data_IF_345491810756
#
_entry.id   IF_345491810756
#
_cell.length_a   1.000
_cell.length_b   1.000
_cell.length_c   1.000
_cell.angle_alpha   90.00
_cell.angle_beta   90.00
_cell.angle_gamma   90.00
#
_symmetry.space_group_name_H-M   'P 1'
#
loop_
_entity.id
_entity.type
_entity.pdbx_description
1 polymer ?
#
# COMPACT_ATOMS: atom_id res chain seq x y z
N UNK A 1 -8.77 52.57 -24.18
CA UNK A 1 -7.43 51.77 -23.93
C UNK A 1 -6.79 51.67 -22.38
N UNK A 2 -7.26 50.80 -21.75
CA UNK A 2 -6.47 50.37 -20.40
C UNK A 2 -6.01 48.94 -20.13
N UNK A 3 -4.70 49.26 -20.39
CA UNK A 3 -3.81 48.00 -19.88
C UNK A 3 -3.74 47.62 -18.63
N UNK A 4 -4.32 46.38 -18.20
CA UNK A 4 -3.74 45.39 -17.44
C UNK A 4 -2.45 45.14 -17.02
N UNK A 5 -2.00 45.69 -15.90
CA UNK A 5 -1.12 44.71 -15.78
C UNK A 5 -1.14 43.35 -14.72
N UNK A 6 -0.90 42.71 -14.96
CA UNK A 6 -0.51 41.44 -14.62
C UNK A 6 0.51 41.55 -13.74
N UNK A 7 0.45 41.57 -12.60
CA UNK A 7 1.38 42.16 -11.34
C UNK A 7 1.87 40.35 -11.31
N UNK A 8 3.38 40.31 -10.95
CA UNK A 8 4.20 38.63 -10.84
C UNK A 8 3.68 38.13 -9.61
N UNK A 9 4.14 36.96 -9.02
CA UNK A 9 3.63 36.77 -7.52
C UNK A 9 5.26 37.48 -7.02
N UNK A 10 4.73 37.52 -5.51
CA UNK A 10 5.55 38.26 -4.60
C UNK A 10 6.89 36.71 -4.46
N UNK A 11 8.41 37.21 -4.27
CA UNK A 11 9.20 36.57 -3.73
C UNK A 11 8.97 35.94 -2.50
N UNK A 12 8.38 36.09 -1.41
CA UNK A 12 7.50 35.58 -0.63
C UNK A 12 6.89 34.28 -0.59
N UNK A 13 6.39 34.13 -1.52
CA UNK A 13 5.59 32.69 -1.92
C UNK A 13 6.71 31.70 -2.49
N UNK A 14 7.41 32.12 -2.84
CA UNK A 14 8.52 30.88 -3.20
C UNK A 14 9.42 30.42 -2.52
N UNK A 15 9.74 31.08 -1.40
CA UNK A 15 10.34 31.00 0.13
C UNK A 15 10.01 29.33 0.57
N UNK A 16 8.57 29.80 1.07
CA UNK A 16 7.75 28.80 1.95
C UNK A 16 7.45 27.52 0.94
N UNK A 17 7.85 26.97 -0.16
CA UNK A 17 7.92 26.20 -0.89
C UNK A 17 9.25 25.86 -0.51
N UNK A 18 10.03 26.16 -0.17
CA UNK A 18 11.32 25.24 -0.19
C UNK A 18 11.12 24.42 1.64
N UNK A 19 10.61 24.80 2.28
CA UNK A 19 10.60 24.12 3.41
C UNK A 19 10.47 22.40 3.82
N UNK A 20 10.48 21.82 2.62
CA UNK A 20 10.17 20.37 2.43
C UNK A 20 10.42 19.73 1.33
N UNK A 21 11.74 20.18 1.22
CA UNK A 21 12.87 19.41 -0.09
C UNK A 21 13.99 18.76 1.08
N UNK A 22 13.63 17.49 1.74
CA UNK A 22 14.35 16.15 2.13
C UNK A 22 14.99 15.54 0.86
N UNK A 23 16.30 15.48 0.55
CA UNK A 23 17.00 15.00 -0.90
C UNK A 23 16.48 13.70 -0.77
N UNK A 24 16.16 13.71 -2.07
CA UNK A 24 14.97 11.78 -2.12
C UNK A 24 16.17 11.04 -1.96
N UNK A 25 15.96 9.90 -0.67
CA UNK A 25 16.52 9.00 -0.50
C UNK A 25 16.80 7.87 -1.91
N UNK A 26 18.44 7.71 -1.72
CA UNK A 26 18.25 6.66 -2.86
C UNK A 26 18.54 5.48 -2.27
N UNK A 27 16.94 5.10 -3.23
CA UNK A 27 16.46 3.88 -2.93
C UNK A 27 17.46 2.62 -2.96
N UNK A 28 17.73 1.58 -1.88
CA UNK A 28 18.70 0.46 -2.43
C UNK A 28 18.17 0.00 -3.15
N UNK A 29 18.72 -0.45 -4.21
CA UNK A 29 17.64 -1.59 -5.32
C UNK A 29 18.05 -2.98 -4.21
N UNK A 30 17.96 -3.08 -3.60
CA UNK A 30 18.06 -4.63 -2.66
C UNK A 30 17.30 -4.55 -1.61
N UNK A 31 15.70 -5.32 -1.55
CA UNK A 31 15.10 -5.77 -0.78
C UNK A 31 15.77 -7.09 -0.37
N UNK A 32 16.62 -6.39 0.55
CA UNK A 32 17.81 -8.07 1.02
C UNK A 32 17.34 -8.95 1.29
N UNK A 33 16.85 -10.07 0.88
CA UNK A 33 16.03 -11.45 1.79
C UNK A 33 16.57 -11.45 3.02
N UNK A 34 15.63 -10.90 3.78
CA UNK A 34 15.82 -11.47 5.31
C UNK A 34 15.86 -9.91 6.50
N UNK A 35 15.74 -9.17 5.94
CA UNK A 35 15.70 -8.16 6.87
C UNK A 35 14.35 -6.82 6.90
N UNK A 36 12.67 -7.32 6.44
CA UNK A 36 11.73 -6.13 6.71
C UNK A 36 11.52 -5.73 8.10
N UNK A 37 11.67 -5.14 8.64
CA UNK A 37 11.34 -4.26 9.80
C UNK A 37 10.28 -4.14 10.43
N UNK A 38 9.70 -4.52 9.29
CA UNK A 38 7.71 -4.11 9.69
C UNK A 38 7.38 -5.84 9.94
N UNK A 39 8.03 -7.00 10.08
CA UNK A 39 8.23 -8.30 10.83
C UNK A 39 7.71 -9.21 9.99
N UNK A 40 7.34 -8.86 8.72
CA UNK A 40 6.97 -10.30 8.27
C UNK A 40 9.01 -10.82 7.24
N UNK A 41 9.87 -11.37 8.30
CA UNK A 41 11.10 -12.02 8.15
C UNK A 41 11.16 -13.13 7.18
N UNK A 42 9.60 -13.81 6.99
CA UNK A 42 9.87 -14.85 5.92
C UNK A 42 8.15 -14.59 5.41
N UNK A 43 8.11 -13.85 4.44
CA UNK A 43 6.88 -13.15 3.71
C UNK A 43 6.22 -14.97 3.45
N UNK A 44 6.84 -16.05 3.06
CA UNK A 44 6.44 -17.19 2.14
C UNK A 44 6.36 -18.22 3.53
N UNK A 45 6.67 -17.98 4.03
CA UNK A 45 6.73 -18.96 5.74
C UNK A 45 5.10 -18.58 6.01
N UNK A 46 4.47 -17.70 6.24
CA UNK A 46 3.24 -16.61 6.42
C UNK A 46 2.67 -16.99 5.30
N UNK A 47 2.72 -17.54 4.89
CA UNK A 47 1.42 -18.03 3.23
C UNK A 47 0.00 -18.29 3.77
N UNK A 48 -0.17 -19.35 4.64
CA UNK A 48 -1.23 -19.82 5.20
C UNK A 48 -1.93 -19.09 5.66
N UNK A 49 -1.53 -18.25 6.55
CA UNK A 49 -1.97 -17.12 7.34
C UNK A 49 -2.64 -16.41 6.61
N UNK A 50 -1.65 -15.39 5.19
CA UNK A 50 -1.50 -14.35 4.73
C UNK A 50 -2.78 -14.55 4.01
N UNK A 51 -2.89 -15.83 2.92
CA UNK A 51 -3.81 -16.08 2.23
C UNK A 51 -5.33 -16.10 2.81
N UNK A 52 -5.66 -16.30 3.99
CA UNK A 52 -6.75 -15.92 4.87
C UNK A 52 -7.05 -14.58 5.56
N UNK A 53 -5.95 -13.79 5.41
CA UNK A 53 -6.11 -12.19 5.15
C UNK A 53 -6.97 -11.98 4.46
N UNK A 54 -6.34 -12.43 2.88
CA UNK A 54 -6.15 -11.90 1.51
C UNK A 54 -7.75 -12.50 1.04
N UNK A 55 -8.37 -13.16 1.14
CA UNK A 55 -9.47 -14.09 1.01
C UNK A 55 -10.97 -13.09 2.17
N UNK A 56 -10.53 -13.22 2.70
CA UNK A 56 -11.58 -11.67 3.78
C UNK A 56 -11.58 -10.54 3.01
N UNK A 57 -10.18 -9.95 2.31
CA UNK A 57 -10.34 -8.92 1.73
C UNK A 57 -10.74 -8.86 0.10
N UNK A 58 -10.44 -9.86 -0.46
CA UNK A 58 -11.65 -10.44 -1.90
C UNK A 58 -12.61 -10.78 -1.59
N UNK A 59 -13.32 -10.89 -0.55
CA UNK A 59 -14.82 -10.95 -0.42
C UNK A 59 -15.06 -9.62 -0.21
N UNK A 60 -14.68 -8.64 0.91
CA UNK A 60 -14.85 -7.00 1.17
C UNK A 60 -14.50 -6.74 -0.25
N UNK A 61 -13.80 -6.88 -1.51
CA UNK A 61 -13.77 -5.90 -2.34
C UNK A 61 -15.04 -6.63 -3.29
N UNK A 62 -15.52 -7.21 -3.47
CA UNK A 62 -16.74 -8.29 -3.97
C UNK A 62 -17.74 -7.01 -4.04
N UNK A 63 -18.02 -6.65 -2.39
CA UNK A 63 -19.08 -5.79 -2.30
C UNK A 63 -19.39 -4.67 -3.12
N UNK A 64 -18.00 -3.73 -3.77
CA UNK A 64 -17.78 -3.11 -4.59
C UNK A 64 -17.78 -3.05 -5.57
N UNK A 65 -16.92 -4.30 -6.04
CA UNK A 65 -17.20 -4.95 -7.71
C UNK A 65 -16.83 -6.71 -7.37
N UNK A 66 -18.27 -6.96 -7.81
CA UNK A 66 -17.84 -8.72 -7.86
C UNK A 66 -17.13 -9.22 -8.78
N UNK A 67 -17.18 -8.49 -9.74
CA UNK A 67 -15.91 -9.63 -10.95
C UNK A 67 -15.43 -8.27 -12.04
N UNK A 68 -14.64 -8.06 -12.58
CA UNK A 68 -13.71 -7.60 -13.69
C UNK A 68 -12.80 -7.83 -13.85
N UNK A 69 -11.67 -6.54 -14.05
CA UNK A 69 -10.05 -7.01 -14.24
C UNK A 69 -9.48 -6.29 -12.80
N UNK A 70 -8.73 -6.69 -12.14
CA UNK A 70 -8.15 -6.47 -11.28
C UNK A 70 -6.64 -5.78 -11.13
N UNK A 71 -6.10 -5.09 -10.97
CA UNK A 71 -4.69 -4.96 -11.02
C UNK A 71 -4.36 -5.26 -9.22
N UNK A 72 -3.10 -5.53 -9.01
CA UNK A 72 -2.07 -5.63 -7.42
C UNK A 72 -0.93 -4.70 -7.95
N UNK A 73 -1.01 -3.82 -7.34
CA UNK A 73 0.52 -2.40 -7.08
C UNK A 73 1.10 -3.15 -5.99
N UNK A 74 2.29 -4.07 -6.14
CA UNK A 74 2.86 -4.23 -4.93
C UNK A 74 2.76 -5.84 -4.32
N UNK A 75 2.44 -6.62 -5.65
CA UNK A 75 1.56 -8.14 -5.33
C UNK A 75 2.64 -8.87 -4.70
N UNK A 76 3.70 -8.43 -3.82
CA UNK A 76 4.59 -9.65 -3.81
C UNK A 76 4.56 -11.10 -4.43
N UNK A 77 4.44 -12.12 -3.69
CA UNK A 77 4.45 -13.32 -3.92
C UNK A 77 3.02 -13.62 -4.61
N UNK A 78 1.91 -12.86 -4.65
CA UNK A 78 1.17 -13.25 -5.77
C UNK A 78 -0.17 -14.12 -4.85
N UNK A 79 0.06 -13.81 -3.64
CA UNK A 79 -1.11 -14.65 -2.33
C UNK A 79 -2.18 -14.16 -2.77
N UNK A 80 -2.43 -12.67 -2.76
CA UNK A 80 -3.75 -11.96 -2.68
C UNK A 80 -3.92 -12.21 -4.17
N UNK A 81 -3.49 -12.09 -5.48
CA UNK A 81 -3.91 -12.23 -7.10
C UNK A 81 -4.44 -13.74 -6.73
N UNK A 82 -4.23 -15.04 -6.07
CA UNK A 82 -4.40 -16.28 -6.16
C UNK A 82 -5.52 -16.12 -5.37
N UNK A 83 -5.98 -15.90 -4.29
CA UNK A 83 -7.48 -15.62 -3.95
C UNK A 83 -8.64 -14.54 -5.06
N UNK A 84 -7.91 -13.84 -5.24
CA UNK A 84 -8.60 -12.93 -6.10
C UNK A 84 -9.30 -13.45 -7.50
N UNK A 85 -8.38 -14.26 -8.43
CA UNK A 85 -8.50 -14.86 -9.14
C UNK A 85 -9.44 -15.98 -10.02
N UNK A 86 -10.47 -15.96 -8.69
CA UNK A 86 -11.69 -17.29 -9.06
C UNK A 86 -12.69 -16.09 -9.71
N UNK A 87 -12.75 -14.89 -9.16
CA UNK A 87 -13.74 -13.41 -9.26
C UNK A 87 -13.33 -12.51 -10.07
N UNK A 88 -11.95 -12.70 -10.59
CA UNK A 88 -11.24 -11.67 -11.06
C UNK A 88 -10.35 -11.73 -12.53
N UNK A 89 -10.45 -10.87 -13.67
CA UNK A 89 -8.69 -11.37 -14.37
C UNK A 89 -7.98 -10.67 -13.81
N UNK A 90 -7.04 -11.17 -13.62
CA UNK A 90 -5.81 -10.67 -12.20
C UNK A 90 -4.50 -10.08 -12.83
N UNK A 91 -4.01 -8.95 -12.65
CA UNK A 91 -2.35 -8.89 -13.08
C UNK A 91 -1.83 -8.62 -12.12
N UNK A 92 -0.79 -7.93 -11.59
CA UNK A 92 0.23 -7.62 -10.96
C UNK A 92 1.03 -6.87 -11.19
N UNK A 93 1.69 -5.72 -10.65
CA UNK A 93 2.79 -5.35 -10.74
C UNK A 93 3.80 -5.39 -9.70
N UNK A 94 5.17 -5.80 -9.52
CA UNK A 94 5.97 -6.43 -8.52
C UNK A 94 7.30 -5.90 -8.95
N UNK A 95 8.28 -5.00 -7.87
CA UNK A 95 9.57 -4.49 -8.15
C UNK A 95 10.41 -5.51 -7.94
N UNK A 96 9.99 -6.55 -7.04
CA UNK A 96 11.44 -7.67 -6.89
C UNK A 96 11.15 -8.43 -7.73
N UNK A 97 12.04 -8.77 -8.72
CA UNK A 97 12.17 -9.61 -9.78
C UNK A 97 12.09 -11.12 -9.36
N UNK A 98 12.69 -11.40 -8.12
CA UNK A 98 12.51 -12.81 -7.82
C UNK A 98 10.94 -13.07 -7.30
N UNK A 99 9.91 -12.14 -7.14
CA UNK A 99 8.64 -12.04 -6.47
C UNK A 99 7.89 -12.51 -7.60
N UNK A 100 8.48 -11.84 -8.61
CA UNK A 100 7.24 -11.20 -10.05
C UNK A 100 7.67 -12.80 -10.63
N UNK A 101 8.83 -13.12 -10.79
CA UNK A 101 8.84 -14.61 -11.10
C UNK A 101 8.72 -15.76 -10.68
N UNK A 102 8.21 -15.95 -9.47
CA UNK A 102 7.61 -16.86 -8.46
C UNK A 102 6.28 -16.70 -8.93
N UNK A 103 5.86 -15.63 -9.13
CA UNK A 103 4.15 -15.28 -9.71
C UNK A 103 4.06 -16.51 -11.08
N UNK A 104 4.61 -15.51 -12.05
CA UNK A 104 4.89 -15.97 -13.24
C UNK A 104 5.06 -17.39 -12.99
N UNK A 105 5.98 -18.09 -12.67
CA UNK A 105 5.62 -19.12 -12.44
C UNK A 105 4.39 -20.38 -11.74
N UNK A 106 3.40 -19.72 -11.38
CA UNK A 106 1.85 -19.47 -10.50
C UNK A 106 1.12 -19.45 -11.54
N UNK A 107 1.34 -19.20 -13.33
CA UNK A 107 0.40 -18.61 -14.39
C UNK A 107 -0.16 -17.20 -13.90
N UNK A 108 0.24 -16.28 -12.72
CA UNK A 108 -0.27 -14.88 -12.61
C UNK A 108 0.53 -14.20 -13.97
N UNK A 109 0.01 -13.31 -14.44
CA UNK A 109 -0.04 -12.04 -15.48
C UNK A 109 0.85 -11.28 -14.44
N UNK A 110 2.06 -11.52 -13.40
CA UNK A 110 2.98 -10.15 -13.27
C UNK A 110 3.91 -9.23 -14.06
N UNK A 111 3.78 -8.05 -13.92
CA UNK A 111 5.12 -7.51 -14.63
C UNK A 111 5.83 -7.10 -13.16
N UNK A 112 7.56 -6.75 -14.00
CA UNK A 112 8.06 -6.10 -12.62
C UNK A 112 8.48 -5.15 -12.91
N UNK A 113 9.04 -4.20 -12.29
CA UNK A 113 9.10 -2.55 -12.17
C UNK A 113 7.89 -1.98 -10.96
N UNK A 114 8.62 -0.95 -11.55
CA UNK A 114 6.96 0.31 -10.90
C UNK A 114 5.73 0.59 -11.56
N UNK A 115 4.75 0.85 -11.15
CA UNK A 115 3.45 1.02 -11.23
C UNK A 115 3.62 2.63 -11.99
N UNK A 116 4.53 2.47 -13.46
CA UNK A 116 4.83 3.37 -13.93
C UNK A 116 3.66 3.68 -15.21
N UNK A 117 4.05 4.27 -16.05
CA UNK A 117 3.04 4.57 -17.47
C UNK A 117 3.55 3.49 -18.40
N UNK A 118 4.28 3.18 -18.40
CA UNK A 118 5.05 1.45 -19.34
C UNK A 118 3.99 0.77 -19.17
N UNK A 119 4.69 0.40 -17.70
CA UNK A 119 3.55 -0.99 -17.09
C UNK A 119 2.09 -1.10 -16.96
N UNK A 120 1.43 0.17 -16.82
CA UNK A 120 0.22 0.25 -16.40
C UNK A 120 -0.37 0.06 -18.10
N UNK A 121 0.11 0.50 -19.06
CA UNK A 121 -0.37 0.98 -20.57
C UNK A 121 -0.48 -0.73 -21.03
N UNK A 122 0.56 -1.55 -20.39
CA UNK A 122 0.97 -3.30 -21.05
C UNK A 122 -0.49 -3.29 -19.97
N UNK A 123 -1.26 -3.11 -19.11
CA UNK A 123 -1.97 -4.17 -18.88
C UNK A 123 -3.70 -3.58 -18.82
N UNK A 124 -3.17 -2.05 -19.45
CA UNK A 124 -4.63 -1.53 -19.90
C UNK A 124 -5.84 -1.20 -18.32
N UNK A 125 -7.18 -0.67 -18.66
CA UNK A 125 -7.91 -0.45 -18.17
C UNK A 125 -8.41 -1.61 -16.81
N UNK A 126 -8.45 -0.88 -15.50
CA UNK A 126 -8.95 -1.70 -14.53
C UNK A 126 -10.35 -1.43 -14.02
N UNK A 127 -10.79 -2.51 -13.11
CA UNK A 127 -12.09 -2.21 -12.71
C UNK A 127 -11.59 -2.10 -11.33
N UNK A 128 -10.90 -2.55 -10.38
CA UNK A 128 -10.56 -2.68 -9.29
C UNK A 128 -8.33 -2.76 -8.72
N UNK A 129 -8.11 -1.37 -8.57
CA UNK A 129 -6.69 -1.37 -8.60
C UNK A 129 -6.48 -1.70 -6.56
N UNK A 130 -5.46 -2.55 -6.54
CA UNK A 130 -5.22 -2.46 -4.82
C UNK A 130 -3.98 -2.37 -4.93
N UNK A 131 -3.68 -1.39 -3.23
CA UNK A 131 -2.33 -1.02 -3.12
C UNK A 131 -2.38 -1.46 -1.75
N UNK A 132 -2.06 -3.37 -1.42
CA UNK A 132 -1.78 -3.61 -0.08
C UNK A 132 -0.82 -3.13 0.48
N UNK A 133 -0.64 -2.54 1.35
CA UNK A 133 0.39 -1.93 2.32
C UNK A 133 1.64 -1.45 1.60
N UNK A 134 1.43 -0.60 0.64
CA UNK A 134 2.16 -0.37 -0.82
C UNK A 134 2.34 0.97 -0.34
N UNK A 135 1.52 1.83 -0.68
CA UNK A 135 1.34 3.75 -0.73
C UNK A 135 2.51 4.04 0.43
N UNK A 136 2.72 3.86 1.82
CA UNK A 136 3.57 4.40 2.22
C UNK A 136 5.44 4.05 1.46
N UNK A 137 5.52 2.88 1.33
CA UNK A 137 6.68 2.82 0.51
C UNK A 137 6.79 3.45 -0.73
N UNK A 138 6.11 4.00 -1.35
CA UNK A 138 6.45 4.50 -2.77
C UNK A 138 7.13 6.12 -2.67
N UNK A 139 8.23 6.62 -3.37
CA UNK A 139 8.93 7.24 -3.52
C UNK A 139 7.65 8.77 -3.78
N UNK A 140 6.69 8.80 -4.84
CA UNK A 140 6.04 9.64 -5.19
C UNK A 140 4.37 9.06 -5.09
N UNK A 141 3.62 8.68 -4.20
CA UNK A 141 2.41 8.08 -3.61
C UNK A 141 1.44 8.63 -4.43
N UNK A 142 1.70 10.12 -4.48
CA UNK A 142 0.53 11.04 -5.31
C UNK A 142 0.55 10.70 -6.99
N UNK A 143 1.60 10.44 -7.40
CA UNK A 143 1.56 10.28 -8.88
C UNK A 143 1.50 8.77 -8.89
N UNK A 144 1.93 7.91 -8.64
CA UNK A 144 1.18 6.70 -8.60
C UNK A 144 -0.05 6.54 -8.22
N UNK A 145 -0.78 7.12 -7.35
CA UNK A 145 -2.22 7.02 -7.79
C UNK A 145 -3.06 8.06 -8.53
N UNK A 146 -2.09 8.96 -9.02
CA UNK A 146 -2.63 9.63 -10.35
C UNK A 146 -2.61 8.37 -11.28
N UNK A 147 -1.50 7.92 -11.79
CA UNK A 147 -1.23 7.03 -12.84
C UNK A 147 -2.74 5.91 -12.71
N UNK A 148 -2.52 5.11 -11.29
CA UNK A 148 -3.74 4.50 -11.24
C UNK A 148 -5.19 4.93 -11.76
N UNK A 149 -5.75 5.66 -10.98
CA UNK A 149 -6.65 6.74 -11.75
C UNK A 149 -6.62 7.44 -12.88
N UNK A 150 -6.12 7.36 -13.63
CA UNK A 150 -5.87 7.35 -15.13
C UNK A 150 -6.38 6.23 -15.96
N UNK A 151 -5.82 4.90 -15.32
CA UNK A 151 -6.08 3.35 -16.04
C UNK A 151 -7.08 2.53 -14.95
N UNK A 152 -8.46 3.61 -14.71
CA UNK A 152 -8.71 2.97 -13.64
C UNK A 152 -10.04 3.24 -14.27
N UNK A 153 -11.07 2.31 -14.65
CA UNK A 153 -12.54 2.68 -15.43
C UNK A 153 -13.34 3.43 -14.96
N UNK A 154 -14.23 4.09 -15.35
CA UNK A 154 -15.28 4.74 -14.75
C UNK A 154 -16.24 3.94 -14.15
N UNK A 155 -16.45 4.42 -12.57
CA UNK A 155 -17.23 3.40 -11.36
C UNK A 155 -16.43 2.82 -10.76
N UNK A 156 -15.02 2.54 -10.83
CA UNK A 156 -13.97 1.51 -11.14
C UNK A 156 -13.59 1.86 -9.41
N UNK A 157 -12.80 1.23 -8.87
CA UNK A 157 -12.96 1.40 -7.09
C UNK A 157 -10.84 1.25 -6.98
N UNK A 158 -10.15 1.73 -6.19
CA UNK A 158 -8.86 1.72 -5.86
C UNK A 158 -9.61 1.13 -4.38
N UNK A 159 -8.62 0.29 -3.65
CA UNK A 159 -9.05 -0.22 -2.63
C UNK A 159 -7.01 0.29 -1.88
N UNK A 160 -7.32 0.94 -0.82
CA UNK A 160 -5.60 1.02 -0.43
C UNK A 160 -5.98 0.35 1.46
N UNK A 161 -4.67 -0.45 1.33
CA UNK A 161 -4.68 -0.40 3.51
C UNK A 161 -3.06 0.22 2.99
N UNK A 162 -3.14 0.84 4.67
CA UNK A 162 -1.53 2.04 5.37
C UNK A 162 -1.80 1.54 6.49
N UNK A 163 -1.03 2.32 7.11
CA UNK A 163 -0.85 2.68 8.68
C UNK A 163 -1.59 4.04 8.90
N UNK A 164 -2.41 4.23 10.15
CA UNK A 164 -3.07 5.23 10.42
C UNK A 164 -2.60 5.94 11.76
N UNK A 165 -1.46 7.37 10.90
CA UNK A 165 -1.27 7.96 11.97
C UNK A 165 -1.89 8.54 12.74
N UNK A 166 -3.06 8.84 12.56
CA UNK A 166 -3.84 9.44 13.34
C UNK A 166 -4.21 8.63 14.51
N UNK A 167 -4.17 7.65 14.68
CA UNK A 167 -4.88 6.38 15.44
C UNK A 167 -4.20 6.57 16.97
N UNK A 168 -5.10 6.18 17.42
CA UNK A 168 -4.68 6.57 18.90
C UNK A 168 -3.49 5.95 19.52
N UNK A 169 -3.00 4.92 18.84
CA UNK A 169 -1.87 3.81 19.23
C UNK A 169 -0.53 4.45 18.71
N UNK A 170 -0.35 5.22 17.79
CA UNK A 170 0.39 5.86 17.00
C UNK A 170 0.83 7.54 17.69
N UNK A 171 -0.86 8.52 18.06
CA UNK A 171 -0.49 9.03 19.26
C UNK A 171 0.57 8.82 20.57
N UNK A 172 -0.04 8.09 21.13
CA UNK A 172 0.74 7.40 22.67
C UNK A 172 2.06 6.73 22.01
N UNK A 173 2.39 6.28 21.31
CA UNK A 173 3.51 5.22 21.19
C UNK A 173 4.69 6.41 20.43
N UNK A 174 4.32 7.29 19.99
CA UNK A 174 5.10 8.13 18.78
C UNK A 174 6.13 7.75 18.12
N UNK A 175 7.26 7.89 18.45
CA UNK A 175 8.20 7.65 17.86
C UNK A 175 8.65 5.88 17.83
N UNK A 176 8.04 4.97 18.70
CA UNK A 176 7.78 3.99 19.31
C UNK A 176 6.68 3.57 18.29
N UNK A 177 5.82 3.89 18.02
CA UNK A 177 4.45 3.14 17.05
C UNK A 177 5.00 2.15 16.09
N UNK A 178 4.70 0.90 16.16
CA UNK A 178 4.98 -0.13 15.45
C UNK A 178 5.35 -0.05 13.87
N UNK A 179 4.83 0.97 13.36
CA UNK A 179 4.42 1.28 11.96
C UNK A 179 4.92 2.33 11.28
N UNK A 180 6.63 3.18 12.69
CA UNK A 180 7.01 4.16 12.89
C UNK A 180 8.96 3.56 12.30
N UNK A 181 8.87 3.21 11.12
CA UNK A 181 10.03 1.85 10.33
C UNK A 181 10.90 2.76 9.42
N UNK A 182 11.49 4.09 9.31
CA UNK A 182 12.48 4.43 8.38
C UNK A 182 13.52 3.46 8.48
N UNK A 183 14.18 3.63 6.98
CA UNK A 183 13.87 3.75 6.15
C UNK A 183 12.25 3.35 5.14
N UNK A 184 11.97 2.45 5.69
CA UNK A 184 11.22 1.35 4.40
C UNK A 184 9.73 2.39 4.66
N UNK A 185 9.15 3.07 5.68
CA UNK A 185 8.24 3.33 5.25
C UNK A 185 8.87 5.31 4.68
N UNK A 186 8.44 5.38 4.02
CA UNK A 186 8.69 7.27 3.37
C UNK A 186 7.91 8.00 3.99
N UNK A 187 6.21 7.59 3.78
CA UNK A 187 5.23 8.39 4.32
C UNK A 187 4.51 7.99 5.35
N UNK A 188 3.83 8.41 6.36
CA UNK A 188 3.14 8.10 6.99
C UNK A 188 1.03 9.25 7.24
N UNK A 189 0.52 8.16 6.53
CA UNK A 189 -1.19 8.75 6.15
C UNK A 189 -1.69 8.88 7.72
N UNK A 190 -2.90 9.91 7.27
CA UNK A 190 -3.78 9.73 8.10
C UNK A 190 -5.06 9.85 6.56
N UNK A 191 -6.12 9.62 7.00
CA UNK A 191 -7.31 9.57 6.67
C UNK A 191 -7.71 10.80 5.95
N UNK A 192 -7.53 11.74 6.32
CA UNK A 192 -7.86 13.45 5.57
C UNK A 192 -6.32 13.54 4.70
N UNK A 193 -5.41 13.51 4.90
CA UNK A 193 -4.52 13.10 4.01
C UNK A 193 -4.82 12.47 2.63
N UNK A 194 -5.38 11.41 2.93
CA UNK A 194 -5.35 10.75 1.41
C UNK A 194 -6.60 11.06 0.88
N UNK A 195 -7.64 11.10 1.90
CA UNK A 195 -8.93 12.09 1.25
C UNK A 195 -8.34 13.28 0.54
N UNK A 196 -7.85 14.35 0.86
CA UNK A 196 -7.43 15.46 0.18
C UNK A 196 -6.52 15.34 -1.18
N UNK A 197 -5.43 13.76 -1.09
CA UNK A 197 -4.51 13.70 -2.23
C UNK A 197 -5.87 12.70 -3.32
N UNK A 198 -6.61 12.19 -2.58
CA UNK A 198 -7.90 11.53 -3.54
C UNK A 198 -8.62 12.33 -4.40
N UNK A 199 -9.22 13.45 -3.86
CA UNK A 199 -10.08 14.10 -4.02
C UNK A 199 -9.52 15.15 -4.95
N UNK A 200 -7.95 15.44 -4.91
CA UNK A 200 -7.26 16.10 -5.85
C UNK A 200 -7.36 15.59 -7.14
N UNK A 201 -7.53 14.33 -7.50
CA UNK A 201 -7.47 13.20 -8.65
C UNK A 201 -8.90 12.44 -9.18
N UNK A 202 -9.81 13.66 -8.73
CA UNK A 202 -10.86 12.81 -9.04
C UNK A 202 -11.97 11.96 -8.37
N UNK A 203 -11.21 11.61 -7.30
CA UNK A 203 -11.78 10.34 -6.02
C UNK A 203 -12.40 10.68 -5.71
N UNK A 204 -13.45 9.43 -4.63
CA UNK A 204 -14.14 10.48 -3.20
C UNK A 204 -13.56 9.28 -2.60
N UNK A 205 -13.57 9.01 -1.30
CA UNK A 205 -13.89 8.35 -0.62
C UNK A 205 -15.24 7.55 -0.30
N UNK A 206 -15.12 6.21 -0.48
CA UNK A 206 -17.04 5.51 -0.31
C UNK A 206 -16.96 5.22 1.07
N UNK A 207 -15.59 4.26 0.98
CA UNK A 207 -15.77 3.66 2.65
C UNK A 207 -14.12 3.63 3.05
N UNK A 208 -14.40 3.84 4.61
CA UNK A 208 -13.07 3.75 5.47
C UNK A 208 -13.30 2.89 6.73
N UNK A 209 -12.20 1.86 7.17
CA UNK A 209 -12.66 1.38 8.60
C UNK A 209 -11.11 0.77 9.09
N UNK A 210 -11.09 0.54 10.22
CA UNK A 210 -9.63 -0.62 11.00
C UNK A 210 -10.27 -1.57 10.85
N UNK A 211 -9.72 -2.83 9.70
CA UNK A 211 -9.81 -4.26 9.70
C UNK A 211 -9.25 -4.62 10.91
N UNK A 212 -9.84 -6.19 10.73
CA UNK A 212 -8.76 -7.33 11.57
C UNK A 212 -7.94 -7.88 10.55
N UNK A 213 -7.10 -7.43 11.25
CA UNK A 213 -5.99 -8.49 10.46
C UNK A 213 -5.49 -9.68 11.11
N UNK A 214 -4.93 -11.12 10.21
CA UNK A 214 -4.89 -12.41 10.74
C UNK A 214 -3.18 -12.15 11.26
N UNK A 215 -2.86 -12.04 12.05
CA UNK A 215 -1.38 -11.98 12.29
C UNK A 215 -0.85 -13.33 12.93
N UNK A 216 0.15 -13.55 12.15
CA UNK A 216 0.97 -14.59 12.82
C UNK A 216 1.56 -14.35 14.32
N UNK A 217 1.46 -15.69 15.44
CA UNK A 217 1.96 -15.61 16.69
C UNK A 217 3.50 -14.73 16.79
N UNK A 218 3.84 -14.86 16.54
CA UNK A 218 5.79 -15.30 16.08
C UNK A 218 5.46 -13.56 16.08
N UNK A 219 4.93 -13.12 15.01
CA UNK A 219 4.97 -11.64 14.84
C UNK A 219 4.59 -10.40 16.08
N UNK A 220 3.34 -11.10 16.45
CA UNK A 220 3.06 -10.56 17.64
C UNK A 220 3.80 -10.84 18.67
N UNK A 221 4.41 -11.85 19.12
CA UNK A 221 5.53 -11.89 19.77
C UNK A 221 6.92 -11.25 19.94
N UNK A 222 7.19 -10.88 18.65
CA UNK A 222 8.48 -10.09 17.62
C UNK A 222 7.56 -8.51 18.21
N UNK A 223 6.47 -7.89 17.75
CA UNK A 223 6.38 -6.60 17.89
C UNK A 223 5.92 -6.11 19.42
N UNK A 224 5.70 -7.47 20.50
CA UNK A 224 5.95 -7.00 21.94
C UNK A 224 7.17 -6.72 22.47
N UNK A 225 8.04 -8.01 21.89
CA UNK A 225 9.75 -7.47 22.51
C UNK A 225 9.91 -6.41 22.08
N UNK A 226 9.57 -5.79 20.89
CA UNK A 226 10.25 -4.32 19.90
C UNK A 226 9.92 -3.62 21.08
N UNK A 227 8.76 -3.21 21.77
CA UNK A 227 7.70 -2.36 22.47
C UNK A 227 8.62 -2.07 23.87
N UNK A 228 8.87 -3.54 24.06
CA UNK A 228 9.92 -3.67 25.34
C UNK A 228 10.63 -3.33 25.31
N UNK A 229 12.20 -2.81 23.97
CA UNK A 229 13.48 -2.48 23.73
C UNK A 229 14.38 -3.96 24.17
N UNK A 230 13.60 -4.79 23.84
CA UNK A 230 14.09 -6.05 23.80
C UNK A 230 14.74 -6.18 22.59
N UNK A 231 16.21 -7.23 22.39
CA UNK A 231 16.73 -7.29 21.26
C UNK A 231 16.21 -8.66 20.37
N UNK A 232 15.79 -8.05 18.98
CA UNK A 232 14.90 -9.40 18.39
C UNK A 232 15.93 -9.93 17.41
N UNK A 233 16.33 -11.23 17.76
CA UNK A 233 16.48 -11.92 17.01
C UNK A 233 15.76 -12.45 15.76
N UNK A 234 15.71 -12.77 14.08
CA UNK A 234 15.18 -12.30 13.38
C UNK A 234 14.33 -13.90 13.60
N UNK A 235 12.71 -13.74 14.22
CA UNK A 235 12.04 -14.82 14.33
C UNK A 235 11.89 -15.78 13.10
N UNK A 236 12.19 -16.94 12.45
CA UNK A 236 11.16 -17.60 12.05
C UNK A 236 10.02 -17.75 12.07
N UNK A 237 8.93 -17.52 11.43
CA UNK A 237 7.37 -17.64 11.26
C UNK A 237 7.22 -18.89 10.92
N UNK A 238 7.46 -20.24 11.73
CA UNK A 238 7.47 -21.46 11.57
C UNK A 238 5.05 -21.39 11.86
N UNK A 239 4.59 -21.29 12.53
CA UNK A 239 3.47 -21.40 12.57
C UNK A 239 2.48 -20.61 11.99
N UNK A 240 1.88 -21.71 10.62
CA UNK A 240 0.23 -21.62 10.25
C UNK A 240 -0.59 -21.13 10.93
N UNK A 241 -0.55 -20.91 12.26
CA UNK A 241 -1.51 -20.26 13.14
C UNK A 241 -1.70 -18.41 12.89
N UNK A 242 -2.48 -17.80 12.80
CA UNK A 242 -2.59 -16.50 12.92
C UNK A 242 -3.65 -15.84 13.95
N UNK A 243 -3.66 -15.27 14.56
CA UNK A 243 -4.48 -14.37 15.53
C UNK A 243 -5.58 -13.19 14.95
N UNK A 244 -6.74 -13.10 15.26
CA UNK A 244 -7.43 -12.02 14.91
C UNK A 244 -6.67 -11.21 15.67
N UNK A 245 -6.04 -9.88 15.06
CA UNK A 245 -5.98 -8.36 15.99
C UNK A 245 -6.29 -7.60 15.06
N UNK A 246 -7.16 -6.34 15.88
CA UNK A 246 -7.09 -5.18 15.31
C UNK A 246 -6.53 -3.53 16.70
N UNK A 247 -5.48 -3.10 16.00
CA UNK A 247 -5.28 -2.62 16.65
C UNK A 247 -5.22 -1.00 16.57
N UNK A 248 -6.09 -1.01 15.90
CA UNK A 248 -6.85 0.27 14.91
C UNK A 248 -5.85 1.15 14.24
N UNK A 249 -4.77 0.94 13.87
CA UNK A 249 -3.79 1.69 13.84
C UNK A 249 -3.32 1.32 12.22
N UNK A 250 -4.21 0.18 11.73
CA UNK A 250 -4.16 -0.02 10.01
C UNK A 250 -5.22 0.50 9.46
N UNK A 251 -5.47 0.99 8.89
CA UNK A 251 -6.10 1.50 7.75
C UNK A 251 -7.13 0.98 6.76
N UNK A 252 -7.94 0.90 6.04
CA UNK A 252 -8.39 0.27 4.76
C UNK A 252 -9.26 1.31 4.04
N UNK A 253 -8.95 1.73 3.22
CA UNK A 253 -10.00 2.79 2.14
C UNK A 253 -10.29 2.19 1.00
N UNK A 254 -11.69 2.82 0.64
CA UNK A 254 -11.88 2.44 -0.56
C UNK A 254 -12.49 3.91 -1.50
N UNK A 255 -11.71 4.00 -2.39
CA UNK A 255 -11.67 5.15 -3.09
C UNK A 255 -12.59 4.95 -4.86
N UNK A 256 -13.56 5.52 -4.77
CA UNK A 256 -14.52 5.57 -5.95
C UNK A 256 -13.82 6.05 -7.37
N UNK A 257 -13.59 5.72 -8.58
CA UNK A 257 -13.67 7.23 -9.19
C UNK A 257 -15.37 7.35 -9.56
N UNK A 258 -15.23 9.16 -9.92
CA UNK A 258 -16.57 8.95 -10.90
C UNK A 258 -16.65 8.64 -12.14
N UNK A 259 -17.96 8.44 -12.44
CA UNK A 259 -18.18 7.72 -13.59
C UNK A 259 -18.63 9.11 -14.32
#
# INVERSE_FOLDING_TARGET
MAATFCSAPSAASAERRRAFLIPAPTIPATISPGGHADGYADYRGAEPVLRREFANTVDFIRKYRASGRLLDVGCAYGFFLQEARPYFDVAGIEIAEEAATFCRKQSLRVLTGMADEYNLAQLGMMDVITLLDVLEHLPSPHETLALCTRYLSPGGVILITTGDFASHSARVAGARWRLMTPPQHLWYFTLESVERMSHALGLRVEWYDHPWKIVPISLVAFQIRRMLGMRTAGTSTTSGVGLPVNLFDAMRIVLRKSA
#
